data_IF_706520227267
#
_entry.id   IF_706520227267
#
_cell.length_a   1.000
_cell.length_b   1.000
_cell.length_c   1.000
_cell.angle_alpha   90.00
_cell.angle_beta   90.00
_cell.angle_gamma   90.00
#
_symmetry.space_group_name_H-M   'P 1'
#
loop_
_entity.id
_entity.type
_entity.pdbx_description
1 polymer ?
#
# COMPACT_ATOMS: atom_id res chain seq x y z
N UNK A 1 21.05 30.84 -11.50
CA UNK A 1 22.05 29.57 -11.38
C UNK A 1 20.57 28.94 -10.11
N UNK A 2 19.89 27.65 -10.63
CA UNK A 2 19.36 27.23 -9.46
C UNK A 2 20.00 26.58 -8.06
N UNK A 3 19.10 27.12 -7.53
CA UNK A 3 19.39 27.00 -6.02
C UNK A 3 19.84 25.56 -5.86
N UNK A 4 20.56 25.21 -4.78
CA UNK A 4 21.19 23.95 -4.79
C UNK A 4 20.07 23.01 -3.58
N UNK A 5 19.54 22.00 -3.82
CA UNK A 5 18.51 21.12 -3.16
C UNK A 5 18.64 21.65 -1.67
N UNK A 6 20.13 21.54 -0.80
CA UNK A 6 20.62 21.34 0.33
C UNK A 6 20.60 23.21 0.99
N UNK A 7 20.28 24.04 0.07
CA UNK A 7 20.52 25.30 0.50
C UNK A 7 18.49 26.30 0.47
N UNK A 8 17.74 25.02 0.39
CA UNK A 8 15.81 25.53 -0.02
C UNK A 8 16.01 25.31 1.76
N UNK A 9 14.79 26.25 1.83
CA UNK A 9 13.98 26.54 2.85
C UNK A 9 13.21 25.16 2.88
N UNK A 10 12.54 25.16 4.19
CA UNK A 10 11.09 24.50 4.10
C UNK A 10 9.87 24.39 3.54
N UNK A 11 9.91 25.33 2.87
CA UNK A 11 8.77 25.62 1.86
C UNK A 11 9.55 25.29 0.56
N UNK A 12 10.18 25.77 -0.10
CA UNK A 12 10.67 25.25 -0.81
C UNK A 12 11.04 24.14 -1.42
N UNK A 13 11.49 23.45 -0.33
CA UNK A 13 11.49 21.80 -0.14
C UNK A 13 10.47 20.90 -0.42
N UNK A 14 9.44 21.81 0.79
CA UNK A 14 7.92 20.97 0.01
C UNK A 14 7.31 21.60 -1.10
N UNK A 15 7.70 22.29 -1.57
CA UNK A 15 6.84 22.96 -3.30
C UNK A 15 7.99 21.98 -4.04
N UNK A 16 9.38 21.60 -3.98
CA UNK A 16 9.87 20.85 -4.94
C UNK A 16 9.42 19.37 -4.72
N UNK A 17 9.13 19.00 -3.39
CA UNK A 17 8.95 17.20 -3.59
C UNK A 17 6.97 17.42 -4.02
N UNK A 18 6.20 17.94 -3.58
CA UNK A 18 5.01 18.36 -4.43
C UNK A 18 5.16 17.97 -5.73
N UNK A 19 6.13 18.76 -6.45
CA UNK A 19 5.83 18.32 -8.23
C UNK A 19 6.81 16.78 -8.41
N UNK A 20 6.87 16.43 -7.17
CA UNK A 20 7.68 14.75 -7.65
C UNK A 20 6.49 13.78 -7.60
N UNK A 21 5.33 14.21 -6.32
CA UNK A 21 4.01 13.11 -5.93
C UNK A 21 3.16 13.61 -7.51
N UNK A 22 3.35 12.33 -7.67
CA UNK A 22 2.04 11.81 -9.09
C UNK A 22 0.90 10.86 -8.45
N UNK A 23 -0.25 11.40 -8.67
CA UNK A 23 -1.36 10.38 -7.83
C UNK A 23 -2.83 10.51 -9.14
N UNK A 24 -2.92 9.26 -8.62
CA UNK A 24 -3.75 8.61 -9.60
C UNK A 24 -4.75 8.23 -8.23
N UNK A 25 -4.76 8.50 -7.23
CA UNK A 25 -6.26 8.27 -5.82
C UNK A 25 -7.22 9.15 -6.17
N UNK A 26 -8.01 8.63 -5.50
CA UNK A 26 -9.23 9.07 -4.67
C UNK A 26 -9.17 10.53 -4.28
N UNK A 27 -10.26 11.59 -4.64
CA UNK A 27 -9.84 12.65 -3.85
C UNK A 27 -10.75 12.68 -2.55
N UNK A 28 -10.51 11.82 -1.53
CA UNK A 28 -10.92 11.45 -0.35
C UNK A 28 -10.04 12.69 0.79
N UNK A 29 -10.40 12.30 1.78
CA UNK A 29 -9.44 12.88 3.16
C UNK A 29 -8.53 11.84 3.50
N UNK A 30 -8.75 10.23 3.69
CA UNK A 30 -7.41 9.56 3.49
C UNK A 30 -6.48 9.87 2.74
N UNK A 31 -6.74 9.71 1.33
CA UNK A 31 -5.58 10.17 -0.10
C UNK A 31 -4.89 11.79 0.05
N UNK A 32 -6.21 12.53 0.80
CA UNK A 32 -5.59 13.72 0.66
C UNK A 32 -4.23 14.02 1.98
N UNK A 33 -4.87 13.58 3.35
CA UNK A 33 -4.03 13.04 4.36
C UNK A 33 -2.34 12.77 3.76
N UNK A 34 -2.67 11.23 3.55
CA UNK A 34 -1.59 10.85 2.43
C UNK A 34 -0.44 11.40 1.90
N UNK A 35 -1.13 12.24 0.85
CA UNK A 35 -0.04 13.43 -0.29
C UNK A 35 0.47 14.35 0.75
N UNK A 36 -0.34 15.09 1.84
CA UNK A 36 0.19 16.25 2.52
C UNK A 36 1.19 15.50 3.18
N UNK A 37 1.34 14.37 3.82
CA UNK A 37 2.31 13.75 4.79
C UNK A 37 4.03 13.22 4.00
N UNK A 38 2.85 12.65 2.50
CA UNK A 38 3.91 12.07 1.59
C UNK A 38 5.29 13.27 1.19
N UNK A 39 4.73 14.57 1.12
CA UNK A 39 5.30 15.80 0.92
C UNK A 39 6.46 15.96 1.91
N UNK A 40 6.70 15.20 2.95
CA UNK A 40 7.76 15.33 4.50
C UNK A 40 8.38 14.43 4.17
N UNK A 41 8.11 13.38 3.68
CA UNK A 41 8.95 12.30 3.94
C UNK A 41 9.67 12.38 2.41
N UNK A 42 9.24 12.30 1.29
CA UNK A 42 10.24 12.43 0.39
C UNK A 42 10.69 13.52 -0.02
N UNK A 43 10.40 14.96 0.42
CA UNK A 43 11.05 16.08 0.91
C UNK A 43 12.48 16.11 1.73
N UNK A 44 12.32 15.22 2.94
CA UNK A 44 13.78 14.59 3.43
C UNK A 44 14.60 14.12 2.28
N UNK A 45 14.08 13.02 1.31
CA UNK A 45 14.72 11.79 0.52
C UNK A 45 15.50 12.79 -0.27
N UNK A 46 14.61 13.76 -0.53
CA UNK A 46 15.41 14.84 -2.08
C UNK A 46 16.62 15.30 -1.23
N UNK A 47 16.47 16.06 -0.05
CA UNK A 47 17.31 16.94 0.60
C UNK A 47 18.57 16.13 1.15
N UNK A 48 17.97 14.71 1.43
CA UNK A 48 19.92 13.75 2.14
C UNK A 48 20.36 13.29 0.61
N UNK A 49 19.97 13.35 -0.52
CA UNK A 49 20.14 12.40 -1.75
C UNK A 49 20.91 13.36 -2.68
N UNK A 50 20.33 15.06 -2.37
CA UNK A 50 20.65 16.28 -2.81
C UNK A 50 20.35 15.82 -4.04
N UNK A 51 19.57 15.19 -4.88
CA UNK A 51 18.61 14.70 -6.08
C UNK A 51 17.24 15.09 -6.53
N UNK A 52 17.33 15.81 -7.67
CA UNK A 52 15.39 15.69 -7.89
C UNK A 52 15.03 14.26 -8.59
N UNK A 53 15.85 13.39 -8.64
CA UNK A 53 15.29 12.15 -9.40
C UNK A 53 14.52 11.06 -8.02
N UNK A 54 13.97 11.73 -6.83
CA UNK A 54 13.49 11.14 -6.26
C UNK A 54 11.74 11.46 -6.31
N UNK A 55 11.08 10.38 -6.51
CA UNK A 55 9.73 10.93 -6.52
C UNK A 55 8.90 9.44 -6.10
N UNK A 56 7.41 9.97 -6.41
CA UNK A 56 6.56 9.03 -5.75
C UNK A 56 5.45 8.81 -6.73
N UNK A 57 4.95 7.66 -6.81
CA UNK A 57 3.60 7.77 -7.60
C UNK A 57 2.47 6.56 -6.84
N UNK A 58 1.02 7.44 -6.84
CA UNK A 58 0.30 7.03 -5.87
C UNK A 58 -1.05 6.04 -6.86
N UNK A 59 -1.52 5.19 -6.11
CA UNK A 59 -2.16 4.38 -7.01
C UNK A 59 -3.35 4.04 -6.23
N UNK A 60 -4.64 4.36 -7.03
CA UNK A 60 -6.60 3.98 -6.98
C UNK A 60 -6.32 4.54 -5.45
N UNK A 61 -5.82 3.59 -4.72
CA UNK A 61 -5.62 3.12 -2.84
C UNK A 61 -5.22 3.65 -2.26
N UNK A 62 -4.54 4.91 -3.07
CA UNK A 62 -3.51 6.11 -2.24
C UNK A 62 -4.35 5.91 -0.87
N UNK A 63 -3.63 5.93 0.30
CA UNK A 63 -4.35 6.67 2.09
C UNK A 63 -3.39 6.36 3.08
N UNK A 64 -3.93 6.41 3.87
CA UNK A 64 -3.41 6.69 5.27
C UNK A 64 -2.19 5.19 5.35
N UNK A 65 -1.56 5.13 6.53
CA UNK A 65 -1.13 4.05 7.07
C UNK A 65 -1.21 3.54 8.48
N UNK A 66 -1.72 1.90 8.81
CA UNK A 66 -1.70 2.31 10.32
C UNK A 66 -0.35 2.12 10.77
N UNK A 67 0.90 2.28 10.55
CA UNK A 67 1.73 1.84 10.90
C UNK A 67 2.47 3.48 11.23
N UNK A 68 1.94 3.72 12.75
CA UNK A 68 2.12 4.57 13.13
C UNK A 68 3.49 5.69 13.44
N UNK A 69 5.08 4.39 13.03
CA UNK A 69 6.50 4.53 12.76
C UNK A 69 6.56 5.72 11.24
N UNK A 70 6.05 4.80 10.45
CA UNK A 70 6.26 5.16 8.93
C UNK A 70 5.39 6.49 8.96
N UNK A 71 3.86 6.58 9.16
CA UNK A 71 3.25 7.86 9.06
C UNK A 71 3.99 9.05 10.25
N UNK A 72 4.78 8.92 11.16
CA UNK A 72 5.48 10.12 11.36
C UNK A 72 6.47 10.03 10.90
N UNK A 73 7.13 9.71 10.03
CA UNK A 73 8.66 9.51 9.61
C UNK A 73 7.88 10.37 8.07
N UNK A 74 6.64 10.48 7.61
CA UNK A 74 6.33 11.20 6.88
C UNK A 74 5.78 10.21 5.29
N UNK A 75 5.41 9.28 5.49
CA UNK A 75 5.22 8.09 4.48
C UNK A 75 4.04 7.89 4.56
N UNK A 76 3.15 8.04 3.59
CA UNK A 76 1.72 6.83 3.39
C UNK A 76 1.76 5.67 2.82
N UNK A 77 0.46 5.25 2.31
CA UNK A 77 0.54 3.75 1.66
C UNK A 77 -0.51 4.04 0.27
N UNK A 78 -0.12 3.05 -0.38
CA UNK A 78 -1.43 3.03 -1.91
C UNK A 78 -0.01 3.37 -2.63
N UNK A 79 1.80 3.21 -2.29
CA UNK A 79 2.31 4.15 -3.32
C UNK A 79 3.33 3.18 -3.65
N UNK A 80 4.02 3.51 -5.04
CA UNK A 80 5.57 3.28 -5.42
C UNK A 80 6.57 4.70 -4.89
N UNK A 81 7.64 4.45 -4.42
CA UNK A 81 8.53 5.66 -3.85
C UNK A 81 10.08 4.97 -4.70
N UNK A 82 11.02 5.86 -5.69
CA UNK A 82 11.39 5.64 -5.89
C UNK A 82 12.43 6.74 -6.33
N UNK A 83 14.18 6.22 -5.88
CA UNK A 83 15.40 7.54 -6.28
C UNK A 83 16.36 6.63 -6.92
N UNK A 84 17.66 7.11 -7.03
CA UNK A 84 18.46 7.09 -7.88
C UNK A 84 19.43 5.65 -6.60
N UNK A 85 19.74 4.93 -7.63
CA UNK A 85 20.64 3.39 -7.35
C UNK A 85 21.89 4.34 -6.58
N UNK A 86 22.14 4.58 -5.73
CA UNK A 86 23.31 5.12 -5.32
C UNK A 86 23.83 3.99 -3.80
N UNK A 87 22.87 3.11 -3.48
CA UNK A 87 22.94 2.14 -2.39
C UNK A 87 23.24 3.09 -0.89
N UNK A 88 22.33 4.13 -1.12
CA UNK A 88 21.34 4.49 -0.10
C UNK A 88 20.11 4.26 0.36
N UNK A 89 19.46 4.16 1.48
CA UNK A 89 18.16 2.94 1.98
C UNK A 89 17.89 4.18 2.94
N UNK A 90 16.68 4.15 3.02
CA UNK A 90 15.50 4.50 3.95
C UNK A 90 14.65 3.49 4.81
N UNK A 91 15.40 3.17 5.97
CA UNK A 91 14.47 2.12 6.77
C UNK A 91 13.58 2.44 7.61
N UNK A 92 12.74 3.78 7.42
CA UNK A 92 11.73 4.36 8.03
C UNK A 92 10.52 4.24 7.19
N UNK A 93 10.55 3.95 5.84
CA UNK A 93 9.28 3.80 5.28
C UNK A 93 9.15 1.99 5.20
N UNK A 94 9.90 1.07 5.95
CA UNK A 94 9.41 0.16 6.55
C UNK A 94 9.12 -0.86 6.38
N UNK A 95 9.63 -1.46 5.08
CA UNK A 95 9.24 -2.54 3.95
C UNK A 95 8.80 -3.63 4.90
N UNK A 96 7.48 -4.86 4.84
CA UNK A 96 7.70 -5.31 5.52
C UNK A 96 6.64 -7.12 4.79
N UNK A 97 6.71 -7.03 3.98
CA UNK A 97 6.96 -8.45 3.13
C UNK A 97 5.37 -8.51 3.34
N UNK A 98 4.28 -7.70 3.49
CA UNK A 98 3.06 -8.06 3.40
C UNK A 98 2.55 -8.17 1.40
N UNK A 99 1.71 -9.15 1.37
CA UNK A 99 1.24 -9.94 0.24
C UNK A 99 0.16 -10.68 0.53
N UNK A 100 -0.12 -11.13 -0.91
CA UNK A 100 -1.46 -11.93 -1.32
C UNK A 100 -1.23 -13.14 -1.80
N UNK A 101 -2.01 -14.35 -1.57
CA UNK A 101 -2.06 -15.57 -2.59
C UNK A 101 -3.29 -16.13 -2.08
N UNK A 102 -3.63 -16.09 -3.91
CA UNK A 102 -5.10 -16.79 -3.81
C UNK A 102 -4.55 -18.51 -4.24
N UNK A 103 -5.46 -19.54 -3.54
CA UNK A 103 -5.50 -20.77 -3.42
C UNK A 103 -6.58 -21.09 -3.80
N UNK A 104 -6.35 -22.25 -4.43
CA UNK A 104 -7.70 -22.92 -5.16
C UNK A 104 -7.74 -24.25 -4.79
N UNK A 105 -9.48 -24.40 -4.71
CA UNK A 105 -9.66 -25.79 -3.93
C UNK A 105 -11.07 -26.44 -4.65
N UNK A 106 -10.92 -27.83 -4.97
CA UNK A 106 -12.22 -28.25 -5.60
C UNK A 106 -13.66 -28.11 -4.80
N UNK A 107 -13.51 -27.73 -3.63
CA UNK A 107 -14.75 -27.16 -2.60
C UNK A 107 -14.04 -26.79 -1.56
N UNK A 108 -15.22 -25.57 -1.21
CA UNK A 108 -15.09 -25.11 0.40
C UNK A 108 -14.71 -26.33 1.64
N UNK A 109 -13.84 -26.28 2.24
CA UNK A 109 -13.73 -27.61 3.59
C UNK A 109 -15.25 -26.51 3.78
N UNK A 110 -16.13 -27.34 5.08
CA UNK A 110 -17.25 -26.95 5.89
C UNK A 110 -16.23 -26.08 7.05
N UNK A 111 -17.18 -25.32 7.20
CA UNK A 111 -17.02 -23.73 8.51
C UNK A 111 -16.37 -24.39 9.50
N UNK A 112 -16.81 -25.71 10.00
CA UNK A 112 -16.31 -26.16 11.05
C UNK A 112 -15.15 -26.66 10.96
N UNK A 113 -15.23 -27.23 10.26
CA UNK A 113 -13.76 -27.72 9.34
C UNK A 113 -12.65 -26.33 9.60
N UNK A 114 -12.53 -25.56 8.87
CA UNK A 114 -11.76 -24.41 9.08
C UNK A 114 -11.62 -23.94 10.38
N UNK A 115 -12.57 -23.30 10.78
CA UNK A 115 -12.44 -23.29 12.10
C UNK A 115 -11.50 -24.15 13.25
N UNK A 116 -11.71 -25.10 13.30
CA UNK A 116 -11.05 -26.61 13.79
C UNK A 116 -9.39 -26.72 13.40
N UNK A 117 -9.37 -26.36 11.84
CA UNK A 117 -7.91 -26.43 11.28
C UNK A 117 -6.92 -24.58 11.69
N UNK A 118 -7.65 -23.93 11.82
CA UNK A 118 -7.24 -22.72 12.55
C UNK A 118 -6.57 -22.86 14.17
N UNK A 119 -7.66 -23.30 14.49
CA UNK A 119 -7.35 -23.54 16.30
C UNK A 119 -6.27 -24.50 15.63
N UNK A 120 -6.06 -25.49 15.77
CA UNK A 120 -5.07 -26.21 15.17
C UNK A 120 -3.51 -25.74 15.03
N UNK A 121 -3.75 -24.60 14.04
CA UNK A 121 -2.85 -23.84 13.21
C UNK A 121 -2.18 -23.29 14.62
N UNK A 122 -3.24 -22.13 15.68
CA UNK A 122 -2.73 -21.74 16.37
C UNK A 122 -2.36 -22.21 17.69
N UNK A 123 -2.42 -23.47 17.52
CA UNK A 123 -1.70 -23.92 18.85
C UNK A 123 -0.59 -25.28 18.38
N UNK A 124 -0.26 -24.90 17.51
CA UNK A 124 0.67 -25.88 16.66
C UNK A 124 1.95 -25.42 16.86
N UNK A 125 3.13 -25.93 16.97
CA UNK A 125 4.30 -25.64 16.55
C UNK A 125 5.44 -25.40 14.97
N UNK A 126 4.21 -24.78 13.91
CA UNK A 126 5.26 -24.70 13.06
C UNK A 126 6.33 -24.06 12.88
N UNK A 127 7.23 -24.67 11.81
CA UNK A 127 8.60 -23.69 12.07
C UNK A 127 8.75 -23.85 10.36
N UNK A 128 9.59 -22.39 9.70
CA UNK A 128 10.08 -21.91 8.43
C UNK A 128 11.25 -21.91 9.28
N UNK A 129 12.20 -22.73 8.26
CA UNK A 129 13.84 -22.36 8.45
C UNK A 129 14.20 -21.93 9.64
N UNK A 130 13.88 -22.66 10.75
CA UNK A 130 14.11 -22.63 12.02
C UNK A 130 13.63 -21.28 12.74
N UNK A 131 12.27 -21.21 12.42
CA UNK A 131 11.88 -19.81 13.28
C UNK A 131 10.15 -20.29 13.34
N UNK A 132 9.62 -20.10 14.13
CA UNK A 132 8.34 -20.46 14.64
C UNK A 132 7.65 -19.64 14.32
N UNK A 133 6.43 -20.16 13.27
CA UNK A 133 5.27 -19.61 12.70
C UNK A 133 4.28 -18.51 13.55
N UNK A 134 4.01 -17.72 13.78
CA UNK A 134 2.75 -17.17 14.11
C UNK A 134 2.18 -16.64 13.70
N UNK A 135 1.03 -17.59 14.07
CA UNK A 135 -0.53 -16.84 13.10
C UNK A 135 -0.62 -15.62 13.12
N UNK A 136 -1.33 -14.82 12.37
CA UNK A 136 -1.99 -13.44 12.26
C UNK A 136 -3.06 -13.49 11.46
N UNK A 137 -4.38 -14.09 11.55
CA UNK A 137 -5.26 -14.68 10.66
C UNK A 137 -6.16 -13.47 11.09
N UNK A 138 -6.11 -12.56 11.22
CA UNK A 138 -7.00 -11.60 11.50
C UNK A 138 -6.29 -10.30 12.15
N UNK A 139 -4.51 -9.87 12.73
CA UNK A 139 -4.69 -8.93 12.94
C UNK A 139 -4.05 -7.74 11.65
N UNK A 140 -4.96 -6.52 12.08
CA UNK A 140 -4.86 -5.54 11.73
C UNK A 140 -5.63 -5.61 10.22
N UNK A 141 -5.06 -5.32 8.61
CA UNK A 141 -5.67 -5.73 7.62
C UNK A 141 -5.52 -6.97 7.09
N UNK A 142 -4.99 -7.73 8.09
CA UNK A 142 -4.98 -9.52 7.46
C UNK A 142 -5.91 -9.97 7.51
N UNK A 143 -6.50 -10.83 6.87
CA UNK A 143 -7.73 -11.95 6.58
C UNK A 143 -7.25 -13.49 5.36
N UNK A 144 -8.00 -14.05 6.32
CA UNK A 144 -8.00 -15.61 5.07
C UNK A 144 -9.83 -15.37 4.43
N UNK A 145 -9.63 -15.01 3.29
CA UNK A 145 -11.52 -14.89 2.68
C UNK A 145 -11.52 -15.84 1.71
N UNK A 146 -12.53 -16.29 2.08
CA UNK A 146 -13.31 -17.57 0.99
C UNK A 146 -14.25 -17.01 -0.35
N UNK A 147 -14.01 -17.61 -1.14
CA UNK A 147 -15.15 -16.94 -2.51
C UNK A 147 -15.57 -18.52 -3.81
N UNK A 148 -16.50 -17.42 -4.15
CA UNK A 148 -16.68 -18.66 -5.47
C UNK A 148 -16.90 -18.07 -6.53
N UNK A 149 -16.28 -18.04 -7.55
CA UNK A 149 -16.50 -17.16 -8.98
C UNK A 149 -17.98 -17.14 -9.21
N UNK A 150 -18.18 -15.35 -9.72
CA UNK A 150 -19.37 -14.66 -10.43
C UNK A 150 -18.57 -14.62 -11.67
N UNK A 151 -17.75 -14.61 -12.19
CA UNK A 151 -17.46 -14.63 -13.86
C UNK A 151 -16.07 -14.97 -13.92
N UNK A 152 -15.55 -15.49 -14.93
CA UNK A 152 -14.16 -16.26 -14.89
C UNK A 152 -14.16 -15.63 -16.28
N UNK A 153 -12.86 -15.18 -17.34
CA UNK A 153 -12.46 -14.82 -18.32
C UNK A 153 -12.07 -16.30 -19.24
N UNK A 154 -13.01 -16.88 -19.99
CA UNK A 154 -12.07 -17.85 -20.78
C UNK A 154 -11.05 -18.09 -20.87
N UNK A 155 -9.77 -17.28 -21.04
CA UNK A 155 -8.54 -17.35 -21.06
C UNK A 155 -7.57 -17.95 -20.06
N UNK A 156 -8.32 -17.82 -18.85
CA UNK A 156 -8.07 -18.55 -17.53
C UNK A 156 -8.80 -19.53 -17.37
N UNK A 157 -9.54 -19.79 -17.65
CA UNK A 157 -10.83 -21.17 -16.97
C UNK A 157 -9.66 -21.96 -16.87
N UNK A 158 -8.31 -22.47 -17.22
CA UNK A 158 -7.57 -23.48 -17.05
C UNK A 158 -6.95 -23.42 -15.63
N UNK A 159 -6.70 -22.04 -15.42
CA UNK A 159 -5.95 -21.80 -14.21
C UNK A 159 -6.75 -21.54 -12.97
N UNK A 160 -8.01 -20.85 -13.60
CA UNK A 160 -8.72 -20.50 -12.19
C UNK A 160 -10.48 -21.15 -13.19
N UNK A 161 -10.41 -22.56 -12.69
CA UNK A 161 -12.30 -22.90 -12.98
C UNK A 161 -13.42 -22.49 -12.54
N UNK A 162 -14.26 -21.92 -13.15
CA UNK A 162 -15.65 -21.32 -12.62
C UNK A 162 -16.66 -22.18 -11.74
N UNK A 163 -16.26 -23.53 -11.53
CA UNK A 163 -16.81 -24.61 -10.41
C UNK A 163 -15.80 -24.86 -9.38
N UNK A 164 -14.97 -24.03 -9.45
CA UNK A 164 -13.76 -24.08 -8.01
C UNK A 164 -14.42 -23.05 -7.24
N UNK A 165 -13.46 -23.79 -5.99
CA UNK A 165 -13.48 -22.69 -4.54
C UNK A 165 -12.19 -21.91 -3.92
N UNK A 166 -12.19 -20.67 -4.17
CA UNK A 166 -10.89 -19.74 -3.67
C UNK A 166 -10.65 -19.73 -2.58
N UNK A 167 -9.37 -19.10 -1.87
CA UNK A 167 -9.38 -18.23 -1.03
C UNK A 167 -8.27 -17.38 -1.20
N UNK A 168 -8.32 -16.36 -0.67
CA UNK A 168 -7.28 -15.09 -0.28
C UNK A 168 -6.87 -14.46 0.87
N UNK A 169 -6.02 -15.44 1.08
CA UNK A 169 -4.65 -14.81 2.12
C UNK A 169 -3.89 -13.52 2.08
N UNK A 170 -4.45 -12.76 2.85
CA UNK A 170 -3.75 -11.42 3.34
C UNK A 170 -2.74 -11.33 4.83
N UNK A 171 -1.29 -11.64 4.06
CA UNK A 171 -0.51 -11.50 5.53
C UNK A 171 1.03 -10.86 5.12
N UNK A 172 1.61 -10.96 6.31
CA UNK A 172 3.38 -10.98 5.93
C UNK A 172 4.17 -11.54 6.96
N UNK A 173 5.65 -11.74 7.14
CA UNK A 173 5.95 -12.19 8.31
C UNK A 173 6.47 -11.52 9.45
N UNK A 174 5.77 -11.58 10.34
CA UNK A 174 5.62 -10.73 11.62
C UNK A 174 6.87 -11.07 12.28
N UNK A 175 7.51 -12.39 12.06
CA UNK A 175 8.39 -12.94 12.95
C UNK A 175 9.60 -12.34 12.25
N UNK A 176 10.16 -11.64 11.49
CA UNK A 176 11.59 -11.25 10.48
C UNK A 176 10.97 -9.80 10.61
N UNK A 177 10.01 -9.45 10.93
CA UNK A 177 9.70 -7.34 10.93
C UNK A 177 10.65 -6.74 11.98
N UNK A 178 10.78 -7.21 13.51
CA UNK A 178 11.51 -6.37 14.48
C UNK A 178 12.93 -6.27 13.48
N UNK A 179 13.39 -7.45 12.63
CA UNK A 179 15.28 -7.30 12.25
C UNK A 179 15.01 -5.85 11.51
N UNK A 180 14.09 -5.70 10.17
CA UNK A 180 14.26 -4.66 9.63
C UNK A 180 13.62 -3.09 10.10
N UNK A 181 13.00 -3.08 11.30
CA UNK A 181 12.49 -2.21 11.64
C UNK A 181 13.46 -1.78 12.90
N UNK A 182 14.44 -2.57 13.77
CA UNK A 182 15.36 -2.47 14.59
C UNK A 182 16.86 -1.86 13.59
N UNK A 183 16.63 -1.43 12.36
CA UNK A 183 17.45 -1.06 10.88
C UNK A 183 17.75 0.20 11.01
N UNK A 184 16.58 0.72 11.57
CA UNK A 184 16.26 2.51 11.64
C UNK A 184 17.47 2.81 12.46
N UNK A 185 17.65 2.09 14.10
CA UNK A 185 18.52 2.53 15.03
C UNK A 185 19.95 2.24 14.58
N UNK A 186 20.51 1.76 13.31
CA UNK A 186 21.68 1.39 12.78
C UNK A 186 22.11 2.37 11.94
N UNK A 187 21.11 3.30 11.49
CA UNK A 187 20.92 4.13 10.37
C UNK A 187 21.58 5.68 11.23
N UNK A 188 22.61 6.46 10.10
CA UNK A 188 23.02 7.63 10.16
C UNK A 188 21.51 8.53 10.30
N UNK A 189 21.38 9.01 11.31
CA UNK A 189 20.45 10.50 11.12
C UNK A 189 20.58 11.67 11.04
N UNK A 190 20.15 12.19 10.05
CA UNK A 190 20.24 13.42 8.55
C UNK A 190 19.48 14.00 9.15
N UNK A 191 19.71 15.33 9.76
CA UNK A 191 18.77 16.97 10.01
C UNK A 191 18.61 17.33 8.52
N UNK A 192 17.17 17.57 8.36
CA UNK A 192 16.43 18.00 7.63
C UNK A 192 15.90 19.67 7.68
N UNK A 193 15.50 20.27 6.99
CA UNK A 193 14.71 21.17 7.09
C UNK A 193 12.79 20.78 7.35
N UNK A 194 12.62 19.51 6.67
CA UNK A 194 11.92 18.77 7.06
C UNK A 194 11.36 17.89 8.51
N UNK A 195 12.85 17.49 8.95
CA UNK A 195 13.40 17.50 10.76
C UNK A 195 13.70 15.77 9.40
N UNK A 196 14.11 15.38 10.79
CA UNK A 196 15.60 13.68 10.69
C UNK A 196 15.20 12.77 9.95
N UNK A 197 15.69 12.29 9.25
CA UNK A 197 15.73 10.78 8.59
C UNK A 197 16.75 10.00 9.01
N UNK A 198 16.45 8.67 8.97
CA UNK A 198 17.71 7.45 9.31
C UNK A 198 17.89 7.25 7.57
N UNK A 199 19.35 7.00 7.76
CA UNK A 199 19.70 6.68 6.21
C UNK A 199 20.94 5.27 6.65
N UNK A 200 20.83 4.23 5.76
CA UNK A 200 21.80 2.92 5.86
C UNK A 200 22.78 3.14 4.46
N UNK A 201 23.61 3.44 4.28
CA UNK A 201 24.61 3.20 2.89
C UNK A 201 25.50 2.13 3.60
N UNK A 202 26.24 2.50 1.98
CA UNK A 202 27.56 1.37 2.45
C UNK A 202 27.40 -0.23 2.55
N UNK A 203 27.83 -1.23 3.63
CA UNK A 203 27.91 -2.31 4.54
C UNK A 203 26.60 -2.43 4.75
N UNK A 204 25.98 -1.48 5.69
CA UNK A 204 24.62 -1.78 6.25
C UNK A 204 23.44 -1.57 5.53
N UNK A 205 23.63 -0.42 4.55
CA UNK A 205 22.56 -0.94 3.16
C UNK A 205 22.63 -2.29 2.58
N UNK A 206 23.98 -2.30 2.23
CA UNK A 206 23.14 -3.47 1.73
C UNK A 206 23.25 -4.77 2.42
N UNK A 207 23.17 -4.96 3.74
CA UNK A 207 22.72 -6.10 4.70
C UNK A 207 21.23 -5.68 5.14
N UNK A 208 21.01 -4.60 4.99
CA UNK A 208 19.56 -4.20 5.16
C UNK A 208 18.89 -4.68 3.75
N UNK A 209 19.39 -4.64 2.96
CA UNK A 209 19.08 -5.02 1.56
C UNK A 209 18.98 -6.64 1.58
N UNK A 210 19.67 -7.36 1.93
CA UNK A 210 19.43 -8.38 1.95
C UNK A 210 18.76 -9.47 2.99
N UNK A 211 18.75 -8.50 4.31
CA UNK A 211 17.58 -8.85 5.24
C UNK A 211 16.20 -8.90 4.78
N UNK A 212 15.99 -8.08 3.89
CA UNK A 212 14.58 -7.61 3.31
C UNK A 212 14.00 -8.78 2.23
N UNK A 213 15.02 -9.02 1.58
CA UNK A 213 15.10 -10.12 0.59
C UNK A 213 14.60 -11.91 1.33
N UNK A 214 15.83 -11.68 2.75
CA UNK A 214 15.04 -13.22 3.12
C UNK A 214 13.12 -13.09 4.15
N UNK A 215 13.35 -11.78 4.56
CA UNK A 215 12.05 -11.45 5.15
C UNK A 215 11.34 -11.93 3.80
N UNK A 216 11.15 -10.88 2.53
CA UNK A 216 10.30 -11.48 1.24
C UNK A 216 10.15 -12.77 0.98
N UNK A 217 11.20 -13.71 0.78
CA UNK A 217 11.43 -15.12 1.14
C UNK A 217 10.32 -15.81 1.77
N UNK A 218 10.75 -15.50 3.08
CA UNK A 218 10.12 -16.30 4.40
C UNK A 218 8.58 -16.24 4.50
N UNK A 219 8.37 -14.58 4.11
CA UNK A 219 6.62 -13.87 3.95
C UNK A 219 6.11 -14.87 3.02
N UNK A 220 6.83 -15.16 1.87
CA UNK A 220 5.77 -15.90 0.97
C UNK A 220 5.46 -17.39 1.40
N UNK A 221 6.87 -17.90 1.23
CA UNK A 221 7.02 -19.15 1.75
C UNK A 221 5.59 -19.48 3.61
N UNK A 222 5.97 -18.65 3.85
CA UNK A 222 4.75 -19.08 5.55
C UNK A 222 3.20 -18.56 4.86
N UNK A 223 2.85 -17.78 4.31
CA UNK A 223 1.67 -17.74 3.40
C UNK A 223 1.22 -18.89 2.80
N UNK A 224 2.30 -19.49 2.18
CA UNK A 224 1.33 -20.65 1.55
C UNK A 224 1.29 -22.14 2.57
N UNK A 225 2.41 -21.68 3.58
CA UNK A 225 2.14 -22.87 4.69
C UNK A 225 0.93 -22.72 5.59
N UNK A 226 0.73 -21.46 5.56
CA UNK A 226 -0.43 -21.34 6.28
C UNK A 226 -1.61 -21.61 5.69
N UNK A 227 -1.99 -21.66 4.45
CA UNK A 227 -2.40 -22.14 3.39
C UNK A 227 -3.26 -23.40 3.27
N UNK A 228 -2.10 -24.19 3.37
CA UNK A 228 -2.33 -25.72 2.94
C UNK A 228 -2.62 -26.18 4.55
N UNK A 229 -2.02 -25.29 5.48
CA UNK A 229 -2.90 -26.24 7.14
C UNK A 229 -3.90 -25.68 6.96
N UNK A 230 -4.57 -24.78 6.58
CA UNK A 230 -6.29 -24.43 7.19
C UNK A 230 -6.88 -25.05 5.66
N UNK A 231 -6.90 -25.01 4.77
CA UNK A 231 -7.23 -25.40 3.48
C UNK A 231 -6.80 -26.71 3.27
N UNK A 232 -5.98 -27.50 3.90
CA UNK A 232 -5.61 -28.95 3.33
C UNK A 232 -5.11 -28.73 1.76
N UNK A 233 -5.54 -29.89 0.92
CA UNK A 233 -5.19 -30.03 -0.42
C UNK A 233 -5.73 -28.81 -0.84
N UNK A 234 -5.12 -27.73 -1.45
CA UNK A 234 -5.10 -26.48 -2.57
C UNK A 234 -4.14 -26.43 -3.34
N UNK A 235 -4.46 -25.55 -4.30
CA UNK A 235 -3.01 -25.17 -5.52
C UNK A 235 -3.43 -23.96 -5.09
N UNK A 236 -1.65 -23.55 -4.85
CA UNK A 236 -1.48 -21.96 -5.18
C UNK A 236 -1.25 -21.57 -6.40
N UNK A 237 -2.02 -20.38 -6.71
CA UNK A 237 -2.22 -19.79 -8.30
C UNK A 237 -1.24 -18.73 -7.98
N UNK A 238 -1.63 -18.08 -6.76
CA UNK A 238 -0.22 -16.93 -7.34
C UNK A 238 -0.17 -16.61 -5.68
N UNK A 239 1.14 -15.74 -5.48
CA UNK A 239 1.62 -15.40 -3.80
C UNK A 239 2.85 -14.38 -4.35
N UNK A 240 2.05 -12.94 -4.32
CA UNK A 240 2.45 -11.61 -4.54
C UNK A 240 2.98 -10.40 -3.00
N UNK A 241 3.84 -10.73 -3.14
CA UNK A 241 4.08 -9.16 -2.55
C UNK A 241 3.66 -7.93 -2.74
N UNK A 242 2.93 -7.10 -1.74
CA UNK A 242 2.74 -5.65 -2.36
C UNK A 242 3.24 -4.37 -1.53
N UNK A 243 3.90 -5.00 -0.52
CA UNK A 243 4.84 -3.90 0.48
C UNK A 243 6.05 -4.90 0.53
N UNK A 244 6.85 -4.19 -0.06
CA UNK A 244 8.80 -4.18 -0.04
C UNK A 244 9.36 -3.53 -0.83
N UNK A 245 10.62 -4.01 -1.03
CA UNK A 245 11.69 -2.97 -1.61
C UNK A 245 11.78 -4.13 -3.19
N UNK A 246 10.63 -3.53 -4.31
CA UNK A 246 11.21 -4.25 -5.73
C UNK A 246 12.40 -4.15 -6.00
N UNK A 247 12.64 -3.16 -5.81
CA UNK A 247 14.60 -2.97 -6.36
C UNK A 247 15.31 -2.17 -5.29
N UNK A 248 16.63 -2.05 -5.47
CA UNK A 248 17.30 -1.37 -4.00
C UNK A 248 17.24 0.09 -4.27
N UNK A 249 16.25 0.88 -5.12
CA UNK A 249 16.03 1.70 -5.29
C UNK A 249 14.60 2.61 -5.08
N UNK A 250 13.79 0.82 -4.55
CA UNK A 250 12.23 1.22 -5.02
C UNK A 250 11.57 0.64 -3.91
N UNK A 251 10.40 1.41 -3.56
CA UNK A 251 9.69 0.39 -2.01
C UNK A 251 8.40 0.65 -2.91
N UNK A 252 7.60 -0.41 -2.44
CA UNK A 252 6.24 -0.46 -3.06
C UNK A 252 5.42 -0.37 -1.69
N UNK A 253 4.36 0.03 -1.22
CA UNK A 253 3.74 0.38 0.15
C UNK A 253 1.95 -0.16 -0.35
N UNK A 254 1.80 -1.31 -0.41
CA UNK A 254 0.50 -1.39 -0.72
C UNK A 254 -0.34 -1.60 -1.96
N UNK A 255 0.45 -1.64 -2.74
CA UNK A 255 0.27 -1.92 -4.11
C UNK A 255 1.41 -2.96 -4.96
N UNK A 256 0.86 -3.38 -6.02
CA UNK A 256 1.32 -4.69 -6.81
C UNK A 256 2.36 -3.85 -8.27
N UNK A 257 3.55 -4.31 -8.33
CA UNK A 257 3.89 -3.99 -9.50
C UNK A 257 2.86 -5.34 -10.43
N UNK A 258 2.25 -4.17 -11.37
CA UNK A 258 1.82 -5.10 -12.62
C UNK A 258 1.99 -5.99 -13.63
N UNK A 259 3.53 -5.90 -13.64
CA UNK A 259 4.68 -6.65 -14.81
C UNK A 259 5.48 -7.27 -13.28
N UNK A 260 4.97 -7.89 -12.23
CA UNK A 260 5.81 -8.95 -11.77
C UNK A 260 6.97 -9.72 -12.38
N UNK A 261 8.29 -9.50 -12.42
CA UNK A 261 8.97 -10.42 -13.24
C UNK A 261 9.22 -11.91 -12.16
N UNK A 262 8.87 -12.56 -11.35
CA UNK A 262 8.82 -13.37 -10.78
C UNK A 262 7.59 -14.44 -11.37
N UNK A 263 6.98 -14.39 -12.01
CA UNK A 263 5.99 -14.59 -12.91
C UNK A 263 5.95 -14.72 -15.14
N UNK A 264 6.16 -15.63 -15.33
CA UNK A 264 6.27 -15.20 -16.51
C UNK A 264 5.27 -14.44 -17.19
N UNK A 265 5.70 -13.34 -18.18
CA UNK A 265 4.76 -11.93 -18.78
C UNK A 265 3.63 -12.49 -18.50
N UNK A 266 2.59 -11.65 -17.84
CA UNK A 266 1.45 -11.58 -18.09
C UNK A 266 0.41 -12.55 -17.97
N UNK A 267 1.29 -13.53 -16.95
CA UNK A 267 0.73 -14.97 -16.29
C UNK A 267 0.51 -14.83 -14.48
N UNK A 268 0.90 -13.42 -14.47
CA UNK A 268 0.98 -13.34 -12.70
C UNK A 268 -0.60 -12.85 -12.50
N UNK A 269 -1.56 -13.42 -11.59
CA UNK A 269 -2.84 -12.93 -11.36
C UNK A 269 -3.29 -11.88 -9.62
N UNK A 270 -3.03 -11.29 -10.16
CA UNK A 270 -3.46 -10.01 -9.20
C UNK A 270 -4.53 -9.89 -8.37
N UNK A 271 -4.83 -9.96 -7.07
CA UNK A 271 -6.75 -9.84 -6.29
C UNK A 271 -6.10 -8.80 -5.75
N UNK A 272 -7.24 -8.00 -6.31
CA UNK A 272 -7.61 -6.72 -5.45
C UNK A 272 -8.72 -6.95 -4.55
N UNK A 273 -8.75 -6.90 -3.03
CA UNK A 273 -9.02 -7.32 -2.58
C UNK A 273 -10.07 -6.13 -1.99
N UNK A 274 -11.27 -5.76 -1.90
CA UNK A 274 -11.92 -4.23 -1.21
C UNK A 274 -12.06 -4.69 0.30
N UNK A 275 -13.51 -4.57 0.63
CA UNK A 275 -14.22 -5.03 1.70
C UNK A 275 -14.87 -6.41 2.03
N UNK A 276 -14.81 -6.78 3.16
CA UNK A 276 -15.43 -8.12 3.42
C UNK A 276 -16.52 -8.75 2.86
N UNK A 277 -17.87 -7.48 2.45
CA UNK A 277 -18.57 -7.61 1.89
C UNK A 277 -18.95 -7.25 0.50
N UNK A 278 -17.84 -6.89 -0.02
CA UNK A 278 -17.78 -6.96 -1.73
C UNK A 278 -17.05 -7.51 -2.66
N UNK A 279 -17.04 -8.15 -3.81
CA UNK A 279 -16.48 -8.87 -4.87
C UNK A 279 -15.12 -8.52 -4.67
N UNK A 280 -14.16 -9.79 -4.83
CA UNK A 280 -12.58 -9.48 -4.99
C UNK A 280 -12.70 -9.59 -6.63
N UNK A 281 -11.86 -8.47 -7.25
CA UNK A 281 -11.44 -8.69 -8.49
C UNK A 281 -10.03 -9.09 -8.69
N UNK A 282 -10.03 -10.30 -9.64
CA UNK A 282 -8.64 -10.70 -10.11
C UNK A 282 -8.43 -10.12 -11.55
N UNK A 283 -7.02 -9.56 -11.31
CA UNK A 283 -6.59 -8.61 -12.94
C UNK A 283 -5.54 -9.78 -13.33
N UNK A 284 -5.19 -9.72 -14.57
CA UNK A 284 -4.08 -9.82 -15.05
C UNK A 284 -3.50 -8.41 -15.44
N UNK A 285 -2.53 -8.89 -15.28
CA UNK A 285 -0.74 -7.48 -15.27
C UNK A 285 -0.83 -7.16 -16.74
N UNK A 286 -0.38 -5.73 -16.63
CA UNK A 286 0.09 -5.20 -17.98
C UNK A 286 0.75 -3.88 -17.66
N UNK A 287 1.55 -3.72 -18.52
CA UNK A 287 1.92 -2.29 -18.55
C UNK A 287 1.15 -1.07 -18.53
N UNK A 288 0.85 -0.22 -17.46
CA UNK A 288 0.34 0.74 -17.38
C UNK A 288 0.27 2.56 -17.56
N UNK A 289 1.52 2.83 -17.09
CA UNK A 289 1.55 3.98 -17.33
C UNK A 289 2.31 4.77 -18.48
N UNK A 290 1.14 4.44 -19.39
CA UNK A 290 1.30 4.96 -21.14
C UNK A 290 1.30 6.38 -21.14
N UNK A 291 2.50 6.77 -22.40
CA UNK A 291 2.40 8.08 -22.56
C UNK A 291 0.49 8.83 -22.88
N UNK A 292 -0.39 7.97 -22.59
CA UNK A 292 -1.44 8.03 -23.24
C UNK A 292 -2.16 8.54 -21.58
N UNK A 293 -2.21 7.24 -21.26
CA UNK A 293 -2.64 7.20 -19.37
C UNK A 293 -1.97 8.43 -18.64
N UNK A 294 -0.79 8.90 -19.29
CA UNK A 294 -0.27 10.40 -18.34
C UNK A 294 -0.69 11.57 -19.04
N UNK A 295 -1.06 11.43 -20.30
CA UNK A 295 -1.75 12.60 -20.98
C UNK A 295 -3.07 12.84 -20.18
N UNK A 296 -3.70 11.51 -20.10
CA UNK A 296 -5.04 12.25 -19.42
C UNK A 296 -5.04 12.24 -18.19
N UNK A 297 -3.82 11.94 -17.44
CA UNK A 297 -3.62 12.37 -15.69
C UNK A 297 -3.18 13.74 -15.42
N UNK A 298 -3.07 13.71 -16.99
CA UNK A 298 -2.50 15.50 -16.84
C UNK A 298 -0.55 15.84 -16.23
N UNK A 299 0.05 14.15 -16.35
CA UNK A 299 1.35 13.79 -15.56
C UNK A 299 2.22 14.34 -16.97
N UNK A 300 2.18 14.04 -17.77
CA UNK A 300 2.85 14.48 -18.55
C UNK A 300 4.06 15.49 -19.45
N UNK A 301 3.12 16.85 -19.21
CA UNK A 301 4.02 18.05 -19.42
C UNK A 301 5.11 18.27 -18.05
N UNK A 302 4.03 17.37 -16.52
CA UNK A 302 5.16 18.02 -15.69
C UNK A 302 5.81 16.85 -15.41
N UNK A 303 6.55 15.69 -16.30
CA UNK A 303 6.69 14.62 -15.74
C UNK A 303 8.13 14.90 -17.12
N UNK A 304 7.99 15.67 -17.95
CA UNK A 304 8.46 16.06 -19.04
C UNK A 304 9.58 17.43 -18.61
N UNK A 305 8.99 18.34 -18.16
CA UNK A 305 9.45 19.21 -17.01
C UNK A 305 10.64 18.81 -16.41
N UNK A 306 10.13 17.36 -15.98
CA UNK A 306 11.62 16.98 -15.02
C UNK A 306 12.17 16.14 -14.66
N UNK A 307 12.19 15.85 -16.55
CA UNK A 307 13.10 14.86 -16.46
C UNK A 307 12.60 13.10 -16.43
N UNK A 308 11.42 12.78 -15.79
CA UNK A 308 10.56 11.49 -15.30
C UNK A 308 9.90 11.06 -15.60
N UNK A 309 9.74 11.13 -17.50
CA UNK A 309 8.89 10.88 -18.34
C UNK A 309 9.26 9.08 -18.70
N UNK A 310 10.42 9.11 -18.47
CA UNK A 310 10.21 7.29 -18.80
C UNK A 310 10.24 6.82 -17.78
N UNK A 311 11.07 6.80 -16.87
CA UNK A 311 10.75 6.86 -15.47
C UNK A 311 9.45 6.00 -14.76
N UNK A 312 8.93 7.26 -14.92
CA UNK A 312 7.00 7.19 -14.68
C UNK A 312 6.59 5.62 -15.89
N UNK A 313 6.99 6.07 -17.19
CA UNK A 313 6.54 5.25 -17.82
C UNK A 313 7.11 3.39 -17.58
N UNK A 314 7.85 3.36 -16.57
CA UNK A 314 8.20 2.43 -16.41
C UNK A 314 7.57 1.61 -14.91
N UNK A 315 7.01 2.31 -14.11
CA UNK A 315 6.41 2.09 -13.28
C UNK A 315 4.90 1.61 -13.79
N UNK A 316 4.75 0.58 -13.25
CA UNK A 316 3.87 -0.61 -13.10
C UNK A 316 2.69 -0.93 -11.81
N UNK A 317 1.81 -0.11 -12.10
CA UNK A 317 1.09 -0.12 -10.46
C UNK A 317 -0.54 -0.83 -10.80
N UNK A 318 -0.64 -1.32 -9.84
CA UNK A 318 -2.06 -1.87 -9.46
C UNK A 318 -2.38 -1.93 -7.86
N UNK A 319 -3.70 -1.37 -7.78
CA UNK A 319 -3.67 -1.43 -6.23
C UNK A 319 -4.26 -3.33 -5.68
N UNK A 320 -3.31 -3.03 -4.51
CA UNK A 320 -3.75 -4.22 -3.58
C UNK A 320 -4.99 -4.64 -2.99
N UNK A 321 -6.04 -3.42 -2.80
CA UNK A 321 -6.95 -3.47 -2.25
C UNK A 321 -7.60 -1.77 -2.17
N UNK A 322 -8.48 -2.01 -1.57
CA UNK A 322 -9.70 -0.77 -1.36
C UNK A 322 -8.23 0.49 -0.95
N UNK A 323 -7.78 0.01 0.26
CA UNK A 323 -7.01 1.25 1.08
C UNK A 323 -8.53 1.66 1.75
N UNK A 324 -7.85 2.62 3.07
CA UNK A 324 -8.87 3.28 3.77
C UNK A 324 -9.83 4.90 3.33
N UNK A 325 -10.33 4.79 3.56
CA UNK A 325 -11.47 5.94 3.69
C UNK A 325 -11.79 6.39 4.87
N UNK A 326 -11.98 7.57 5.00
CA UNK A 326 -12.30 8.64 6.34
C UNK A 326 -13.75 9.47 5.66
N UNK A 327 -14.67 9.09 6.72
CA UNK A 327 -16.05 9.86 6.46
C UNK A 327 -16.21 11.02 7.08
N UNK A 328 -15.34 12.21 6.67
CA UNK A 328 -14.92 13.31 7.28
C UNK A 328 -15.57 14.05 5.87
N UNK A 329 -16.01 15.75 5.52
CA UNK A 329 -15.64 16.51 4.91
C UNK A 329 -14.59 17.59 5.63
N UNK A 330 -13.86 17.82 4.88
CA UNK A 330 -12.84 19.01 5.45
C UNK A 330 -13.02 20.14 4.16
N UNK A 331 -12.76 21.77 4.57
CA UNK A 331 -12.33 22.51 3.25
C UNK A 331 -11.23 22.42 3.40
N UNK A 332 -9.94 22.76 3.55
CA UNK A 332 -8.86 22.12 4.10
C UNK A 332 -7.84 21.48 4.79
N UNK A 333 -6.55 21.38 4.53
CA UNK A 333 -5.35 20.86 5.06
C UNK A 333 -4.46 21.02 5.43
N UNK A 334 -4.11 21.90 6.65
CA UNK A 334 -2.79 22.35 6.81
C UNK A 334 -1.95 21.57 7.46
N UNK A 335 -0.48 22.25 7.45
CA UNK A 335 0.25 20.73 8.17
C UNK A 335 1.39 21.61 9.12
N UNK A 336 1.35 21.46 10.34
CA UNK A 336 2.35 21.97 11.25
C UNK A 336 3.32 21.03 12.00
N UNK A 337 4.53 21.11 11.36
CA UNK A 337 5.44 20.53 11.73
C UNK A 337 6.22 20.90 12.97
N UNK A 338 6.29 20.18 14.70
CA UNK A 338 7.13 20.38 15.65
C UNK A 338 7.41 19.18 15.72
N UNK A 339 8.65 19.43 16.99
CA UNK A 339 10.07 18.48 17.15
C UNK A 339 9.16 17.26 17.67
N UNK A 340 7.96 16.64 18.17
CA UNK A 340 7.34 15.43 18.10
C UNK A 340 6.84 15.12 16.82
N UNK A 341 6.45 15.97 15.77
CA UNK A 341 5.44 15.03 14.70
C UNK A 341 5.15 16.34 13.64
N UNK A 342 4.36 16.14 12.62
CA UNK A 342 3.22 16.45 11.99
C UNK A 342 2.09 16.25 12.42
N UNK A 343 1.33 18.06 12.94
CA UNK A 343 0.12 18.01 13.32
C UNK A 343 -0.49 18.38 12.01
N UNK A 344 -1.72 17.20 11.69
CA UNK A 344 -2.89 17.55 10.33
C UNK A 344 -4.13 18.31 11.10
N UNK A 345 -4.36 19.83 10.07
CA UNK A 345 -5.12 20.68 10.81
C UNK A 345 -6.42 20.73 10.11
N UNK A 346 -7.43 20.02 10.14
CA UNK A 346 -8.90 19.72 8.80
C UNK A 346 -9.78 21.03 9.81
N UNK A 347 -9.66 22.09 8.64
CA UNK A 347 -10.28 23.04 8.63
C UNK A 347 -11.88 22.40 8.03
N UNK A 348 -12.91 22.70 8.90
CA UNK A 348 -14.39 22.74 8.61
C UNK A 348 -14.80 21.04 8.69
N UNK A 349 -13.87 20.36 9.37
CA UNK A 349 -14.38 18.84 9.52
C UNK A 349 -15.35 18.35 10.12
N UNK A 350 -16.39 17.92 9.45
CA UNK A 350 -17.43 17.45 9.58
C UNK A 350 -17.75 15.86 8.81
N UNK A 351 -18.37 15.07 9.78
CA UNK A 351 -19.13 13.33 9.81
C UNK A 351 -20.17 13.75 8.31
N UNK A 352 -19.63 12.72 7.27
CA UNK A 352 -20.19 12.58 5.88
C UNK A 352 -21.39 12.13 6.14
N UNK A 353 -21.85 11.31 7.18
CA UNK A 353 -23.30 10.25 7.44
C UNK A 353 -24.29 11.36 8.10
N UNK A 354 -23.69 12.84 8.45
CA UNK A 354 -24.71 13.42 9.04
C UNK A 354 -25.54 14.55 8.49
N UNK A 355 -25.55 14.21 7.04
CA UNK A 355 -26.36 15.10 5.79
C UNK A 355 -27.42 16.04 6.22
N UNK A 356 -28.22 15.68 7.08
CA UNK A 356 -29.96 16.02 7.48
C UNK A 356 -29.09 17.01 8.50
N UNK A 357 -28.22 16.74 9.62
CA UNK A 357 -27.74 17.82 10.25
C UNK A 357 -27.34 18.62 10.43
N UNK A 358 -26.46 18.86 9.08
CA UNK A 358 -25.47 19.67 8.09
C UNK A 358 -26.56 20.37 7.76
N UNK A 359 -27.63 19.72 6.68
CA UNK A 359 -28.59 21.14 5.79
C UNK A 359 -29.43 21.74 7.34
N UNK A 360 -29.77 21.26 8.32
CA UNK A 360 -30.26 22.42 9.51
C UNK A 360 -29.38 23.18 9.70
N UNK A 361 -28.01 23.36 9.75
CA UNK A 361 -26.87 23.63 9.93
C UNK A 361 -26.89 25.04 9.69
N UNK A 362 -26.83 24.43 8.04
CA UNK A 362 -26.54 25.35 6.88
C UNK A 362 -27.53 26.52 6.43
N UNK A 363 -29.13 26.12 6.76
CA UNK A 363 -30.06 27.09 6.58
C UNK A 363 -30.37 28.18 7.61
N UNK A 364 -29.29 27.48 9.31
CA UNK A 364 -29.00 28.57 10.36
C UNK A 364 -28.24 29.40 10.02
N UNK A 365 -27.20 29.68 9.38
CA UNK A 365 -26.09 30.69 8.77
C UNK A 365 -24.83 30.01 9.63
N UNK A 366 -25.15 28.88 10.50
CA UNK A 366 -23.63 28.38 10.95
C UNK A 366 -22.74 27.57 10.10
N UNK A 367 -21.49 28.73 9.60
CA UNK A 367 -21.17 28.82 8.50
C UNK A 367 -19.54 27.60 9.14
N UNK A 368 -19.02 27.56 10.15
CA UNK A 368 -17.91 26.73 10.89
C UNK A 368 -18.26 25.62 11.48
N UNK A 369 -18.21 24.74 10.97
CA UNK A 369 -17.61 23.87 12.00
C UNK A 369 -15.84 24.27 12.44
N UNK A 370 -15.38 23.77 13.55
CA UNK A 370 -14.37 23.51 14.16
C UNK A 370 -12.84 23.13 13.30
N UNK A 371 -11.79 23.40 14.00
CA UNK A 371 -10.62 22.72 13.47
C UNK A 371 -10.08 21.76 14.32
N UNK A 372 -10.22 20.56 13.45
CA UNK A 372 -9.62 19.45 13.83
C UNK A 372 -8.01 19.13 13.75
N UNK A 373 -7.13 18.65 15.25
CA UNK A 373 -5.97 18.68 14.87
C UNK A 373 -5.59 17.23 15.15
N UNK A 374 -4.84 16.28 14.54
CA UNK A 374 -4.74 15.17 14.37
C UNK A 374 -3.38 14.54 14.51
N UNK A 375 -1.83 14.25 15.25
CA UNK A 375 -1.04 13.77 14.66
C UNK A 375 -1.38 12.28 14.21
N UNK A 376 -2.21 11.27 14.37
CA UNK A 376 -2.14 10.09 14.09
C UNK A 376 -3.37 9.46 13.24
N UNK A 377 -3.90 9.62 12.49
CA UNK A 377 -4.91 9.03 11.23
C UNK A 377 -5.55 8.21 12.14
N UNK A 378 -5.17 7.25 12.81
CA UNK A 378 -5.74 6.10 13.90
C UNK A 378 -7.11 6.86 14.69
N UNK A 379 -6.77 7.71 14.80
CA UNK A 379 -7.85 8.53 15.73
C UNK A 379 -9.05 8.83 14.74
N UNK A 380 -9.31 8.77 13.61
CA UNK A 380 -10.25 9.23 12.80
C UNK A 380 -11.24 8.06 12.55
N UNK A 381 -12.42 8.11 12.42
CA UNK A 381 -12.97 7.03 12.07
C UNK A 381 -12.72 6.68 10.64
N UNK A 382 -12.68 5.45 10.54
CA UNK A 382 -12.02 4.82 8.91
C UNK A 382 -12.61 3.22 8.51
N UNK A 383 -12.88 3.53 7.47
CA UNK A 383 -13.61 2.02 6.81
C UNK A 383 -12.74 1.84 5.82
N UNK A 384 -12.73 0.79 4.73
CA UNK A 384 -12.17 0.57 3.46
C UNK A 384 -13.68 0.81 2.60
N UNK A 385 -13.08 1.13 1.43
CA UNK A 385 -13.06 1.53 0.00
C UNK A 385 -14.13 0.63 -0.48
N UNK A 386 -14.86 0.73 -1.29
CA UNK A 386 -15.36 -0.29 -2.16
C UNK A 386 -15.14 -0.29 -3.45
N UNK A 387 -16.36 -0.27 -4.28
CA UNK A 387 -15.72 -0.57 -5.68
C UNK A 387 -15.28 0.95 -6.75
N UNK A 388 -15.18 1.79 -5.87
CA UNK A 388 -14.49 3.24 -6.45
C UNK A 388 -13.27 2.68 -6.83
N UNK A 389 -12.25 2.02 -6.37
CA UNK A 389 -11.36 1.65 -6.45
C UNK A 389 -11.20 0.91 -8.01
N UNK A 390 -12.25 -0.26 -8.04
CA UNK A 390 -12.48 -0.96 -9.53
C UNK A 390 -12.11 -0.04 -10.72
N UNK A 391 -13.30 0.93 -10.47
CA UNK A 391 -13.90 2.04 -11.34
C UNK A 391 -12.67 3.33 -11.69
N UNK A 392 -11.37 3.45 -11.07
CA UNK A 392 -10.23 3.65 -11.16
C UNK A 392 -9.31 2.71 -12.16
N UNK A 393 -9.14 1.47 -11.58
CA UNK A 393 -7.93 1.07 -12.49
C UNK A 393 -8.96 0.74 -13.79
N UNK A 394 -10.15 0.21 -14.13
CA UNK A 394 -10.39 0.50 -15.11
C UNK A 394 -10.69 1.63 -16.04
N UNK A 395 -10.66 2.78 -15.33
CA UNK A 395 -10.70 4.28 -16.30
C UNK A 395 -9.25 4.68 -16.58
N UNK A 396 -8.39 4.44 -15.95
CA UNK A 396 -6.82 4.09 -15.82
C UNK A 396 -6.22 2.93 -16.95
N UNK A 397 -7.07 2.31 -17.33
CA UNK A 397 -6.51 0.65 -17.84
C UNK A 397 -5.35 0.28 -16.76
N UNK A 398 -5.30 0.32 -15.89
CA UNK A 398 -4.43 -0.43 -14.87
C UNK A 398 -3.76 -2.07 -14.86
N UNK A 399 -4.70 -2.35 -15.37
CA UNK A 399 -4.98 -4.22 -15.80
C UNK A 399 -5.97 -4.84 -16.25
N UNK A 400 -6.24 -5.60 -16.88
CA UNK A 400 -6.80 -6.30 -17.04
C UNK A 400 -7.90 -7.22 -16.04
N UNK A 401 -9.48 -7.03 -16.02
CA UNK A 401 -10.10 -8.17 -14.99
C UNK A 401 -10.03 -9.07 -16.12
N UNK A 402 -10.05 -9.96 -15.13
CA UNK A 402 -10.20 -11.46 -15.70
C UNK A 402 -10.85 -12.58 -14.60
N UNK A 403 -11.28 -11.90 -13.48
CA UNK A 403 -11.74 -12.32 -12.49
C UNK A 403 -12.53 -11.68 -11.87
N UNK A 404 -13.97 -11.91 -11.16
CA UNK A 404 -14.46 -11.80 -10.25
C UNK A 404 -15.42 -12.68 -9.13
N UNK A 405 -14.63 -13.08 -8.10
CA UNK A 405 -15.09 -13.70 -7.05
C UNK A 405 -16.09 -12.56 -6.00
N UNK A 406 -17.07 -13.50 -5.67
CA UNK A 406 -18.13 -13.17 -4.43
C UNK A 406 -17.85 -13.96 -3.23
N UNK A 407 -17.61 -12.86 -2.38
CA UNK A 407 -17.36 -13.33 -0.57
C UNK A 407 -18.16 -14.20 -0.50
N UNK A 408 -18.08 -15.36 -0.09
CA UNK A 408 -18.62 -16.84 1.07
C UNK A 408 -18.44 -16.78 2.21
N UNK A 409 -17.08 -16.21 3.30
CA UNK A 409 -16.71 -16.10 4.37
C UNK A 409 -15.74 -15.27 4.82
N UNK A 410 -15.56 -14.15 5.06
CA UNK A 410 -13.83 -13.63 6.22
C UNK A 410 -13.64 -14.17 7.16
N UNK A 411 -12.52 -14.54 7.53
CA UNK A 411 -12.18 -15.06 8.88
C UNK A 411 -11.21 -14.38 9.48
N UNK A 412 -11.23 -13.52 10.63
CA UNK A 412 -10.60 -12.80 11.12
C UNK A 412 -10.47 -13.21 12.74
N UNK A 413 -9.73 -13.66 12.96
CA UNK A 413 -9.40 -14.59 14.85
C UNK A 413 -7.78 -14.03 14.88
#
# INVERSE_FOLDING_TARGET
>A
MEKKISQMSKEELLNFSEQRIFSLGLRDLASALSYENMRYGLGKMIYVLDSGDVYCVFGPDATITRNIGRWMSGFGYGAVIKWPDNGIYFPEIRPNGCGMVIARMDEMPPREKIIERVSEVENSELYLDGVKIEPDFGKGNHFFEFYKPLGVSPDIEEVMPSDSSYAIIHGSGPEKKGEIYGAIDRGEWIKTPLGEISVLDGKDGREYYKMYKELDKFSKKRREILAKEVLGDCEIISNLTHQGMFARNEIRLGCHDSMDRSYPRGKALFPVALRWDHPVYIFRGKENLSADVMGRLGFDKRAEDLGLKDELGEINILPHGGGYKIDLQYSNIEVIKTNIGNHFILSGAKPISKVEEISETAKRGVSSFGEMIIMNPRELPFDYRGTSIIEKVMEYDLGLPVAKLQPLMTLKV
#
